data_IF_929291496186
#
_entry.id   IF_929291496186
#
_cell.length_a   1.000
_cell.length_b   1.000
_cell.length_c   1.000
_cell.angle_alpha   90.00
_cell.angle_beta   90.00
_cell.angle_gamma   90.00
#
_symmetry.space_group_name_H-M   'P 1'
#
loop_
_entity.id
_entity.type
_entity.pdbx_description
1 polymer ?
#
# COMPACT_ATOMS: atom_id res chain seq x y z
N UNK A 1 -14.85 -0.24 20.21
CA UNK A 1 -13.90 -1.22 19.27
C UNK A 1 -13.45 -0.88 18.01
N UNK A 2 -12.40 -0.13 18.09
CA UNK A 2 -12.09 0.76 16.69
C UNK A 2 -11.32 -0.29 15.71
N UNK A 3 -11.97 -0.95 14.82
CA UNK A 3 -10.80 -2.16 13.93
C UNK A 3 -9.93 -1.48 12.35
N UNK A 4 -9.99 -0.26 12.66
CA UNK A 4 -9.19 0.76 11.94
C UNK A 4 -7.62 -0.06 12.17
N UNK A 5 -6.94 -0.26 10.63
CA UNK A 5 -5.39 0.10 10.99
C UNK A 5 -4.75 1.06 10.32
N UNK A 6 -3.78 1.65 10.68
CA UNK A 6 -2.86 2.93 10.14
C UNK A 6 -1.60 2.59 9.55
N UNK A 7 -1.34 2.78 8.30
CA UNK A 7 0.43 2.87 7.56
C UNK A 7 0.97 4.06 8.25
N UNK A 8 2.10 4.14 8.92
CA UNK A 8 2.97 5.05 8.80
C UNK A 8 4.28 4.60 8.49
N UNK A 9 5.25 5.51 7.45
CA UNK A 9 6.25 5.24 6.56
C UNK A 9 7.15 6.45 6.72
N UNK A 10 8.16 6.09 7.46
CA UNK A 10 9.84 6.88 7.03
C UNK A 10 10.69 6.95 5.96
N UNK A 11 11.96 7.08 5.67
CA UNK A 11 12.57 7.23 4.78
C UNK A 11 13.16 5.21 5.07
N UNK A 12 13.17 5.11 6.60
CA UNK A 12 13.92 3.70 7.04
C UNK A 12 13.14 2.72 7.19
N UNK A 13 11.70 2.66 7.72
CA UNK A 13 10.63 1.62 8.26
C UNK A 13 9.10 2.06 7.26
N UNK A 14 8.81 0.89 7.32
CA UNK A 14 7.60 1.33 6.85
C UNK A 14 6.49 0.15 8.28
N UNK A 15 5.61 0.46 8.84
CA UNK A 15 4.87 0.00 10.00
C UNK A 15 3.17 -0.15 9.99
N UNK A 16 2.67 -0.94 10.26
CA UNK A 16 0.93 -1.18 10.56
C UNK A 16 0.50 -1.25 11.53
N UNK A 17 -0.23 -0.68 11.75
CA UNK A 17 -0.61 -0.26 13.46
C UNK A 17 -2.19 -1.21 13.41
N UNK A 18 -2.67 -1.79 14.34
CA UNK A 18 -4.03 -2.40 14.85
C UNK A 18 -4.73 -2.15 15.04
N UNK A 19 -5.62 -1.92 15.32
CA UNK A 19 -6.79 -1.19 16.61
C UNK A 19 -7.20 -1.73 17.41
N UNK A 20 -5.99 -3.43 17.69
CA UNK A 20 -5.81 -3.88 18.86
C UNK A 20 -4.19 -3.37 19.88
N UNK A 21 -3.72 -2.61 19.06
CA UNK A 21 -2.38 -1.95 19.49
C UNK A 21 -1.01 -2.87 19.47
N UNK A 22 -1.31 -4.01 18.17
CA UNK A 22 -0.25 -4.39 17.91
C UNK A 22 0.70 -3.53 16.41
N UNK A 23 2.20 -3.53 16.42
CA UNK A 23 2.52 -2.69 15.94
C UNK A 23 3.23 -3.89 14.89
N UNK A 24 3.33 -3.87 13.41
CA UNK A 24 4.03 -5.21 12.53
C UNK A 24 4.54 -4.68 11.38
N UNK A 25 5.62 -4.70 11.13
CA UNK A 25 7.00 -4.52 9.83
C UNK A 25 5.88 -5.05 8.98
N UNK A 26 6.00 -4.83 7.75
CA UNK A 26 5.21 -5.24 6.36
C UNK A 26 6.62 -6.52 5.97
N UNK A 27 6.54 -7.31 5.15
CA UNK A 27 7.86 -8.10 4.24
C UNK A 27 8.19 -7.33 2.76
N UNK A 28 9.27 -6.74 2.78
CA UNK A 28 9.38 -5.85 1.83
C UNK A 28 8.93 -4.56 1.52
N UNK A 29 8.79 -3.87 2.70
CA UNK A 29 8.47 -2.47 2.63
C UNK A 29 7.11 -1.87 2.56
N UNK A 30 6.06 -3.08 1.99
CA UNK A 30 5.27 -2.79 1.15
C UNK A 30 4.05 -3.51 2.01
N UNK A 31 2.92 -1.91 2.51
CA UNK A 31 1.61 -2.46 2.74
C UNK A 31 0.67 -1.50 2.10
N UNK A 32 -0.07 -2.15 2.30
CA UNK A 32 -1.79 -1.76 1.70
C UNK A 32 -2.97 -1.62 3.02
N UNK A 33 -3.90 -0.92 2.94
CA UNK A 33 -5.01 -0.89 3.81
C UNK A 33 -6.45 -0.84 2.90
N UNK A 34 -7.58 -1.14 3.75
CA UNK A 34 -8.83 0.03 3.30
C UNK A 34 -9.56 -1.50 2.11
N UNK A 35 -10.86 -1.47 1.50
CA UNK A 35 -11.37 -2.68 0.37
C UNK A 35 -10.57 -2.66 -0.22
N UNK A 36 -9.64 -1.76 -1.23
CA UNK A 36 -8.91 -2.63 -2.49
C UNK A 36 -7.01 -2.78 -1.27
N UNK A 37 -7.17 -3.28 -0.44
CA UNK A 37 -5.78 -3.34 0.35
C UNK A 37 -4.99 -4.51 -0.35
N UNK A 38 -5.72 -5.38 -0.38
CA UNK A 38 -5.47 -6.82 -0.99
C UNK A 38 -5.07 -6.96 -2.32
N UNK A 39 -5.72 -6.66 -3.48
CA UNK A 39 -5.31 -6.05 -4.65
C UNK A 39 -4.75 -5.41 -4.97
N UNK A 40 -4.37 -3.89 -4.47
CA UNK A 40 -3.33 -3.45 -4.66
C UNK A 40 -1.98 -3.81 -4.17
N UNK A 41 -2.11 -4.31 -3.05
CA UNK A 41 -0.49 -5.30 -2.55
C UNK A 41 -0.34 -6.13 -3.57
N UNK A 42 -0.91 -6.99 -3.91
CA UNK A 42 -1.02 -8.09 -5.29
C UNK A 42 0.41 -7.44 -5.84
N UNK A 43 -0.72 -6.60 -6.71
CA UNK A 43 -0.04 -6.12 -8.20
C UNK A 43 1.48 -5.18 -7.56
N UNK A 44 1.15 -4.30 -6.61
CA UNK A 44 2.56 -3.89 -6.24
C UNK A 44 3.83 -5.05 -5.74
N UNK A 45 3.49 -5.68 -5.10
CA UNK A 45 4.85 -7.26 -4.83
C UNK A 45 5.04 -7.50 -6.25
N UNK A 46 4.04 -7.60 -7.04
CA UNK A 46 4.30 -8.52 -8.08
C UNK A 46 5.77 -7.51 -9.35
N UNK A 47 5.30 -6.04 -9.28
CA UNK A 47 5.53 -5.15 -10.16
C UNK A 47 7.12 -4.87 -9.21
N UNK A 48 7.30 -5.34 -7.78
CA UNK A 48 8.64 -4.56 -7.24
C UNK A 48 9.40 -5.88 -7.59
N UNK A 49 9.15 -7.02 -7.64
CA UNK A 49 9.98 -8.04 -7.83
C UNK A 49 10.04 -8.46 -8.96
N UNK A 50 9.22 -8.01 -10.23
CA UNK A 50 9.53 -8.29 -11.53
C UNK A 50 9.86 -7.16 -12.26
N UNK A 51 10.66 -5.86 -11.80
CA UNK A 51 10.37 -4.67 -12.68
C UNK A 51 11.54 -3.83 -12.13
N UNK A 52 12.21 -2.81 -12.98
CA UNK A 52 13.22 -2.19 -12.24
C UNK A 52 12.31 -0.59 -12.13
N UNK A 53 11.36 -0.58 -11.75
CA UNK A 53 9.91 0.19 -11.96
C UNK A 53 10.27 1.16 -10.15
N UNK A 54 10.47 2.61 -10.10
CA UNK A 54 10.12 3.19 -8.72
C UNK A 54 9.17 3.41 -7.92
N UNK A 55 9.00 3.65 -7.09
CA UNK A 55 7.82 3.51 -6.02
C UNK A 55 6.85 3.96 -6.62
N UNK A 56 6.96 5.11 -7.01
CA UNK A 56 5.34 5.89 -7.20
C UNK A 56 5.07 5.43 -8.75
N UNK A 57 5.79 5.00 -9.56
CA UNK A 57 5.35 3.92 -10.38
C UNK A 57 4.33 2.55 -10.44
N UNK A 58 4.93 1.69 -9.47
CA UNK A 58 5.00 0.99 -9.02
C UNK A 58 3.07 0.80 -8.32
N UNK A 59 3.01 1.81 -7.12
CA UNK A 59 1.98 2.60 -6.19
C UNK A 59 0.67 3.06 -7.36
N UNK A 60 1.24 3.87 -8.48
CA UNK A 60 0.07 4.14 -9.55
C UNK A 60 -0.71 2.97 -10.49
N UNK A 61 0.43 2.33 -10.81
CA UNK A 61 0.03 0.96 -11.34
C UNK A 61 -0.49 -0.25 -10.62
N UNK A 62 -0.38 -0.32 -9.36
CA UNK A 62 -1.00 -1.54 -8.56
C UNK A 62 -2.45 -0.82 -7.69
N UNK A 63 -2.93 0.48 -7.45
CA UNK A 63 -3.92 1.58 -7.04
C UNK A 63 -4.81 1.11 -8.77
N UNK A 64 -4.32 1.50 -9.70
CA UNK A 64 -5.30 1.25 -10.91
C UNK A 64 -6.02 -0.09 -11.34
N UNK A 65 -5.24 -1.02 -10.87
CA UNK A 65 -5.28 -2.72 -10.76
C UNK A 65 -6.52 -2.70 -9.69
N UNK A 66 -6.34 -2.13 -8.62
CA UNK A 66 -6.91 -1.99 -7.43
C UNK A 66 -8.74 -1.28 -7.75
N UNK A 67 -8.66 -0.31 -8.15
CA UNK A 67 -9.74 0.36 -8.71
C UNK A 67 -10.57 -0.73 -9.87
N UNK A 68 -9.57 -1.18 -11.40
CA UNK A 68 -10.36 -2.02 -11.52
C UNK A 68 -11.44 -3.03 -11.14
N UNK A 69 -10.41 -3.52 -10.19
CA UNK A 69 -10.93 -4.81 -9.11
C UNK A 69 -12.41 -4.85 -7.96
N UNK A 70 -11.59 -3.71 -7.27
CA UNK A 70 -12.56 -3.35 -5.76
C UNK A 70 -14.07 -2.76 -6.39
N UNK A 71 -15.14 -2.64 -5.77
CA UNK A 71 -16.50 -2.03 -6.31
C UNK A 71 -16.20 -0.75 -5.19
N UNK A 72 -15.14 -0.74 -4.38
CA UNK A 72 -15.16 0.38 -3.00
C UNK A 72 -13.60 1.11 -3.24
N UNK A 73 -12.75 0.71 -4.03
CA UNK A 73 -11.89 1.29 -4.82
C UNK A 73 -11.86 2.07 -6.06
N UNK A 74 -12.11 3.61 -6.47
CA UNK A 74 -12.25 4.40 -7.68
C UNK A 74 -10.57 4.39 -8.09
N UNK A 75 -10.66 5.33 -9.17
CA UNK A 75 -9.39 5.41 -9.99
C UNK A 75 -9.27 7.21 -9.49
N UNK A 76 -9.88 8.11 -8.38
CA UNK A 76 -9.13 8.91 -8.04
C UNK A 76 -8.38 9.16 -6.79
N UNK A 77 -6.51 9.14 -7.49
CA UNK A 77 -5.68 8.29 -6.70
C UNK A 77 -5.04 9.80 -6.11
N UNK A 78 -4.72 9.63 -4.90
CA UNK A 78 -3.83 11.04 -4.64
C UNK A 78 -2.26 10.07 -3.98
N UNK A 79 -0.85 10.75 -4.64
CA UNK A 79 0.03 10.12 -4.10
C UNK A 79 0.55 11.27 -3.39
N UNK A 80 1.51 10.77 -2.50
CA UNK A 80 2.59 11.42 -1.82
C UNK A 80 3.70 10.60 -1.64
N UNK A 81 4.90 11.61 -1.52
CA UNK A 81 6.04 10.88 -1.58
C UNK A 81 7.02 11.57 -0.45
N UNK A 82 7.83 10.96 0.43
CA UNK A 82 8.78 10.96 1.10
C UNK A 82 10.07 11.66 0.51
N UNK A 83 10.38 13.36 0.51
CA UNK A 83 11.40 13.78 -0.01
C UNK A 83 12.84 13.31 0.14
N UNK A 84 13.71 13.64 -0.85
CA UNK A 84 15.38 13.07 -0.78
C UNK A 84 15.55 13.61 0.56
#
# INVERSE_FOLDING_TARGET
RLEAMMIVADKTATLVLTGAGDVIEPQGGLAAIGSGGDYARAAARALLEETALGAEAIVKKAMAIAASICVYTNDQLTVETLGA
#
